data_IF_161907768425
#
_entry.id   IF_161907768425
#
_cell.length_a   1.000
_cell.length_b   1.000
_cell.length_c   1.000
_cell.angle_alpha   90.00
_cell.angle_beta   90.00
_cell.angle_gamma   90.00
#
_symmetry.space_group_name_H-M   'P 1'
#
loop_
_entity.id
_entity.type
_entity.pdbx_description
1 polymer ?
#
# COMPACT_ATOMS: atom_id res chain seq x y z
N UNK A 1 11.03 -20.70 -5.16
CA UNK A 1 10.34 -19.59 -4.61
C UNK A 1 9.53 -18.75 -5.85
N UNK A 2 8.48 -18.35 -5.32
CA UNK A 2 7.66 -18.15 -6.20
C UNK A 2 6.28 -19.16 -6.68
N UNK A 3 6.39 -19.51 -8.08
CA UNK A 3 5.02 -21.04 -8.43
C UNK A 3 5.83 -21.92 -7.80
N UNK A 4 7.08 -22.54 -7.46
CA UNK A 4 7.47 -24.07 -7.45
C UNK A 4 7.99 -23.52 -5.54
N UNK A 5 7.52 -24.25 -4.66
CA UNK A 5 8.06 -23.92 -3.34
C UNK A 5 8.29 -24.77 -2.21
N UNK A 6 9.47 -24.87 -2.06
CA UNK A 6 10.38 -26.06 -1.06
C UNK A 6 9.95 -25.76 0.08
N UNK A 7 10.16 -26.54 1.26
CA UNK A 7 10.38 -26.34 2.75
C UNK A 7 11.80 -24.97 3.00
N UNK A 8 12.11 -25.40 2.26
CA UNK A 8 13.58 -24.23 2.45
C UNK A 8 14.26 -24.04 1.36
N UNK A 9 14.57 -22.43 1.47
CA UNK A 9 15.14 -22.04 0.08
C UNK A 9 16.47 -22.63 -0.19
N UNK A 10 17.59 -23.16 1.32
CA UNK A 10 18.28 -23.93 0.67
C UNK A 10 17.97 -25.28 -0.02
N UNK A 11 17.00 -26.02 -0.05
CA UNK A 11 16.52 -26.82 -0.96
C UNK A 11 16.77 -26.92 -1.80
N UNK A 12 16.73 -26.10 -2.78
CA UNK A 12 16.92 -25.63 -4.58
C UNK A 12 18.04 -25.80 -4.32
N UNK A 13 19.02 -26.12 -3.72
CA UNK A 13 20.54 -26.31 -4.06
C UNK A 13 20.59 -27.95 -3.54
N UNK A 14 19.60 -28.37 -3.22
CA UNK A 14 19.39 -29.92 -2.52
C UNK A 14 20.40 -30.83 -3.73
N UNK A 15 21.13 -31.73 -3.38
CA UNK A 15 21.38 -33.15 -3.96
C UNK A 15 20.48 -34.00 -3.97
N UNK A 16 19.29 -34.52 -3.08
CA UNK A 16 17.88 -34.89 -3.11
C UNK A 16 17.57 -34.67 -4.43
N UNK A 17 17.24 -36.30 -4.87
CA UNK A 17 16.96 -36.18 -6.30
C UNK A 17 15.28 -35.60 -5.87
N UNK A 18 14.44 -35.42 -4.47
CA UNK A 18 13.28 -34.87 -4.23
C UNK A 18 12.90 -32.96 -4.33
N UNK A 19 14.30 -32.76 -4.11
CA UNK A 19 14.48 -31.35 -3.73
C UNK A 19 15.02 -30.63 -4.79
N UNK A 20 16.31 -30.74 -5.44
CA UNK A 20 17.21 -30.07 -5.93
C UNK A 20 15.92 -29.85 -7.27
N UNK A 21 16.43 -28.62 -7.49
CA UNK A 21 16.02 -27.78 -8.44
C UNK A 21 17.01 -27.52 -9.54
N UNK A 22 17.04 -28.13 -10.91
CA UNK A 22 18.70 -28.00 -11.85
C UNK A 22 19.15 -26.47 -12.26
N UNK A 23 17.80 -25.89 -12.71
CA UNK A 23 17.48 -24.60 -13.28
C UNK A 23 17.95 -23.77 -12.29
N UNK A 24 17.97 -23.99 -10.97
CA UNK A 24 18.24 -23.00 -9.82
C UNK A 24 19.46 -23.09 -9.58
N UNK A 25 20.07 -24.11 -9.47
CA UNK A 25 21.22 -24.85 -9.07
C UNK A 25 22.61 -24.60 -9.82
N UNK A 26 22.09 -24.63 -10.91
CA UNK A 26 23.09 -24.16 -12.57
C UNK A 26 23.41 -22.88 -12.15
N UNK A 27 22.10 -21.61 -11.94
CA UNK A 27 22.14 -20.61 -12.37
C UNK A 27 23.22 -19.56 -10.87
N UNK A 28 23.38 -20.31 -10.27
CA UNK A 28 24.37 -19.61 -9.55
C UNK A 28 24.45 -20.55 -8.35
N UNK A 29 26.09 -20.86 -7.23
CA UNK A 29 26.09 -21.60 -6.29
C UNK A 29 25.16 -20.89 -5.09
N UNK A 30 24.79 -21.67 -4.02
CA UNK A 30 24.02 -21.63 -3.01
C UNK A 30 24.98 -20.45 -1.87
N UNK A 31 26.10 -20.38 -2.01
CA UNK A 31 27.10 -19.64 -1.64
C UNK A 31 26.79 -17.96 -2.11
N UNK A 32 26.88 -17.99 -3.06
CA UNK A 32 26.81 -16.68 -3.90
C UNK A 32 25.23 -16.43 -3.48
N UNK A 33 24.57 -16.90 -3.59
CA UNK A 33 22.92 -16.80 -3.45
C UNK A 33 22.74 -15.73 -2.10
N UNK A 34 23.20 -16.75 -1.00
CA UNK A 34 23.38 -16.38 0.75
C UNK A 34 23.98 -15.01 0.54
N UNK A 35 25.14 -14.88 -0.16
CA UNK A 35 26.07 -13.74 -0.50
C UNK A 35 25.29 -12.69 -0.79
N UNK A 36 24.50 -12.73 -1.43
CA UNK A 36 23.56 -11.78 -2.54
C UNK A 36 22.15 -11.38 -1.18
N UNK A 37 21.62 -12.18 -0.37
CA UNK A 37 20.82 -11.89 0.25
C UNK A 37 21.39 -11.48 1.18
N UNK A 38 22.15 -11.86 2.18
CA UNK A 38 22.88 -10.99 3.09
C UNK A 38 23.22 -9.55 2.70
N UNK A 39 24.52 -9.25 1.96
CA UNK A 39 24.57 -7.97 1.47
C UNK A 39 23.95 -6.91 0.91
N UNK A 40 22.67 -7.10 0.19
CA UNK A 40 21.89 -6.50 -0.77
C UNK A 40 21.81 -5.07 -0.64
N UNK A 41 22.13 -3.98 -0.64
CA UNK A 41 22.17 -2.90 -0.41
C UNK A 41 21.33 -2.15 -1.76
N UNK A 42 20.54 -0.96 -1.49
CA UNK A 42 19.85 -0.14 -2.40
C UNK A 42 19.77 1.20 -2.43
N UNK A 43 20.44 1.56 -1.13
CA UNK A 43 21.03 3.20 -1.33
C UNK A 43 22.16 3.52 -0.44
N UNK A 44 22.95 4.38 -0.21
CA UNK A 44 24.44 4.53 0.30
C UNK A 44 24.07 4.95 1.35
N UNK A 45 24.76 4.53 2.46
CA UNK A 45 23.89 5.06 3.84
C UNK A 45 25.13 5.83 4.01
N UNK A 46 25.96 6.40 3.79
CA UNK A 46 27.11 7.75 3.75
C UNK A 46 26.26 8.92 3.51
N UNK A 47 24.91 8.85 2.84
CA UNK A 47 24.13 9.95 2.00
C UNK A 47 22.90 10.01 3.05
N UNK A 48 22.97 9.83 4.34
CA UNK A 48 22.03 9.60 5.21
C UNK A 48 22.30 10.64 5.86
N UNK A 49 21.54 12.40 6.18
CA UNK A 49 21.38 12.94 6.92
C UNK A 49 21.47 12.90 8.61
N UNK A 50 21.92 13.49 9.15
CA UNK A 50 21.72 13.02 10.99
C UNK A 50 20.00 13.04 11.23
N UNK A 51 19.07 13.95 10.22
CA UNK A 51 17.78 14.82 10.69
C UNK A 51 16.67 13.77 9.94
N UNK A 52 17.90 13.11 8.88
CA UNK A 52 16.46 11.77 8.50
C UNK A 52 15.71 11.28 9.04
N UNK A 53 14.24 11.65 8.65
CA UNK A 53 13.04 10.82 9.28
C UNK A 53 12.60 10.05 8.55
N UNK A 54 13.07 9.46 7.24
CA UNK A 54 11.99 8.19 6.57
C UNK A 54 12.91 7.27 7.22
N UNK A 55 11.88 6.42 7.86
CA UNK A 55 12.35 5.14 7.94
C UNK A 55 12.70 3.88 7.01
N UNK A 56 12.40 4.50 5.53
CA UNK A 56 12.50 3.39 4.42
C UNK A 56 13.74 4.14 3.63
N UNK A 57 14.65 4.86 4.09
CA UNK A 57 15.87 5.60 3.49
C UNK A 57 16.57 4.35 2.85
N UNK A 58 16.58 3.14 3.46
CA UNK A 58 17.41 2.78 2.47
C UNK A 58 16.77 2.23 1.68
N UNK A 59 15.73 1.89 1.04
CA UNK A 59 14.90 1.18 0.38
C UNK A 59 14.06 2.31 -0.40
N UNK A 60 14.27 3.52 -0.41
CA UNK A 60 13.35 4.87 -1.00
C UNK A 60 13.79 4.90 -2.54
N UNK A 61 14.92 4.70 -3.07
CA UNK A 61 15.48 5.08 -4.21
C UNK A 61 14.33 3.77 -5.12
N UNK A 62 14.44 2.63 -4.37
CA UNK A 62 13.54 1.53 -5.51
C UNK A 62 12.30 1.59 -5.12
N UNK A 63 11.90 2.19 -3.79
CA UNK A 63 10.10 2.10 -4.17
C UNK A 63 9.75 3.38 -4.99
N UNK A 64 10.61 4.43 -5.01
CA UNK A 64 10.65 5.77 -5.94
C UNK A 64 10.54 5.33 -7.44
N UNK A 65 11.05 4.26 -7.74
CA UNK A 65 11.71 3.78 -9.01
C UNK A 65 10.54 3.20 -9.68
N UNK A 66 10.16 2.15 -8.71
CA UNK A 66 9.10 0.85 -9.12
C UNK A 66 7.31 2.08 -9.18
N UNK A 67 7.03 3.34 -7.85
CA UNK A 67 6.33 3.49 -8.02
C UNK A 67 6.05 4.67 -9.73
N UNK A 68 7.12 5.24 -10.04
CA UNK A 68 7.65 5.54 -11.27
C UNK A 68 7.33 4.76 -12.85
N UNK A 69 7.77 3.47 -12.79
CA UNK A 69 7.59 2.44 -13.65
C UNK A 69 6.15 2.27 -13.99
N UNK A 70 5.07 2.37 -12.55
CA UNK A 70 3.83 1.82 -12.76
C UNK A 70 3.13 2.69 -13.50
N UNK A 71 3.63 3.71 -13.08
CA UNK A 71 2.63 5.00 -13.49
C UNK A 71 2.53 4.97 -15.19
N UNK A 72 4.37 5.16 -15.32
CA UNK A 72 4.64 4.88 -16.94
C UNK A 72 4.01 3.94 -17.84
N UNK A 73 3.92 2.86 -17.19
CA UNK A 73 4.23 1.37 -17.95
C UNK A 73 2.37 1.19 -18.25
N UNK A 74 1.74 1.59 -17.48
CA UNK A 74 -0.15 1.53 -17.21
C UNK A 74 -0.63 2.59 -17.46
N UNK A 75 -1.79 2.86 -17.95
CA UNK A 75 -2.93 3.99 -18.39
C UNK A 75 -3.94 3.14 -17.09
N UNK A 76 -4.08 3.39 -15.63
CA UNK A 76 -5.26 3.31 -15.09
C UNK A 76 -6.62 3.84 -15.88
N UNK A 77 -7.43 2.26 -15.74
CA UNK A 77 -9.21 2.59 -15.81
C UNK A 77 -9.49 4.34 -14.94
N UNK A 78 -10.76 4.20 -15.32
CA UNK A 78 -11.25 5.70 -14.70
C UNK A 78 -11.65 4.93 -13.05
N UNK A 79 -12.41 3.64 -13.07
CA UNK A 79 -12.19 3.42 -12.04
C UNK A 79 -11.05 3.31 -11.20
N UNK A 80 -11.17 3.67 -9.82
CA UNK A 80 -9.59 3.05 -9.28
C UNK A 80 -10.22 2.73 -7.48
N UNK A 81 -9.31 1.99 -6.82
CA UNK A 81 -9.33 1.48 -5.40
C UNK A 81 -8.64 1.99 -4.76
N UNK A 82 -8.48 2.92 -3.42
CA UNK A 82 -7.51 3.09 -2.28
C UNK A 82 -7.88 2.48 -1.38
N UNK A 83 -7.38 1.08 -0.92
CA UNK A 83 -6.97 0.00 -0.03
C UNK A 83 -5.96 -0.13 0.83
N UNK A 84 -5.65 -1.09 1.75
CA UNK A 84 -4.71 -1.54 2.50
C UNK A 84 -4.26 -2.83 2.12
N UNK A 85 -2.33 -3.34 1.73
CA UNK A 85 -2.40 -4.57 1.66
C UNK A 85 -1.41 -4.43 2.77
N UNK A 86 -1.01 -6.32 2.98
CA UNK A 86 -0.37 -6.20 4.14
C UNK A 86 0.99 -7.28 3.52
N UNK A 87 2.13 -7.02 3.63
CA UNK A 87 3.35 -8.12 3.50
C UNK A 87 3.82 -8.15 4.83
N UNK A 88 3.43 -9.84 4.76
CA UNK A 88 3.96 -10.85 6.30
C UNK A 88 5.17 -10.44 6.59
N UNK A 89 5.67 -9.90 7.71
CA UNK A 89 6.90 -9.96 8.32
C UNK A 89 6.61 -10.30 10.16
N UNK A 90 7.77 -10.90 10.42
CA UNK A 90 7.51 -11.62 11.88
C UNK A 90 9.03 -10.90 12.66
N UNK A 91 9.86 -10.50 11.90
CA UNK A 91 11.09 -10.09 12.83
C UNK A 91 10.88 -8.52 13.41
N UNK A 92 12.35 -7.90 13.67
CA UNK A 92 11.93 -6.77 14.56
C UNK A 92 12.36 -5.90 13.34
N UNK A 93 10.96 -4.69 13.71
CA UNK A 93 11.08 -3.62 12.90
C UNK A 93 10.22 -2.54 13.41
N UNK A 94 10.27 -1.13 13.56
CA UNK A 94 9.98 -0.23 14.27
C UNK A 94 8.57 -0.15 13.23
N UNK A 95 8.42 -0.12 11.86
CA UNK A 95 6.92 0.13 11.27
C UNK A 95 6.33 -0.95 10.91
N UNK A 96 6.59 -2.10 11.32
CA UNK A 96 5.34 -2.88 11.38
C UNK A 96 4.36 -2.86 12.35
N UNK A 97 3.00 -3.20 11.60
CA UNK A 97 1.63 -3.52 11.98
C UNK A 97 0.92 -4.11 12.45
N UNK A 98 0.18 -4.48 13.30
CA UNK A 98 -0.54 -5.52 13.78
C UNK A 98 -2.50 -5.09 13.73
N UNK A 99 -2.80 -6.15 12.58
CA UNK A 99 -4.00 -5.73 12.52
C UNK A 99 -4.93 -7.29 12.61
N UNK A 100 -5.27 -7.23 13.86
CA UNK A 100 -6.16 -8.74 13.72
C UNK A 100 -7.19 -9.41 12.95
N UNK A 101 -7.80 -8.56 11.92
CA UNK A 101 -8.79 -8.78 11.30
C UNK A 101 -8.59 -8.81 10.14
N UNK A 102 -7.20 -8.74 9.40
CA UNK A 102 -6.31 -8.96 8.39
C UNK A 102 -5.94 -10.19 8.40
N UNK A 103 -5.90 -11.00 6.87
CA UNK A 103 -5.19 -12.43 7.22
C UNK A 103 -3.83 -12.73 7.81
N UNK A 104 -2.80 -11.84 7.07
CA UNK A 104 -1.62 -11.42 7.65
C UNK A 104 -1.79 -10.37 8.64
N UNK A 105 -1.36 -10.68 9.96
CA UNK A 105 -2.02 -9.90 11.15
C UNK A 105 -0.54 -9.55 11.58
N UNK A 106 0.14 -9.65 11.18
CA UNK A 106 1.84 -9.10 11.67
C UNK A 106 2.35 -8.53 10.29
N UNK A 107 2.98 -7.40 10.03
CA UNK A 107 3.71 -7.37 8.83
C UNK A 107 3.70 -5.72 8.48
N UNK A 108 4.18 -5.77 7.57
CA UNK A 108 4.08 -4.47 6.49
C UNK A 108 2.74 -3.87 6.12
N UNK A 109 2.53 -2.57 6.51
CA UNK A 109 1.56 -2.19 5.92
C UNK A 109 1.19 -1.20 5.25
N UNK A 110 0.99 -1.65 4.02
CA UNK A 110 0.94 -0.72 2.30
C UNK A 110 -0.25 -0.14 1.76
N UNK A 111 -0.39 1.18 1.90
CA UNK A 111 -1.58 2.04 0.90
C UNK A 111 -1.40 1.77 -0.51
N UNK A 112 -2.22 1.09 -1.25
CA UNK A 112 -2.28 0.79 -2.66
C UNK A 112 -3.16 2.12 -3.58
N UNK A 113 -3.25 2.48 -4.58
CA UNK A 113 -4.11 3.01 -5.47
C UNK A 113 -3.80 1.60 -6.42
N UNK A 114 -5.43 0.99 -6.83
CA UNK A 114 -5.17 -0.27 -7.35
C UNK A 114 -6.28 0.40 -8.41
N UNK A 115 -6.32 -0.06 -9.79
CA UNK A 115 -7.41 0.14 -10.94
C UNK A 115 -8.34 -1.29 -10.92
N UNK A 116 -9.43 -0.68 -11.96
CA UNK A 116 -10.42 -2.24 -11.87
C UNK A 116 -9.92 -3.58 -12.16
N UNK A 117 -8.89 -3.68 -12.26
CA UNK A 117 -8.48 -4.82 -13.40
C UNK A 117 -7.55 -5.42 -11.84
N UNK A 118 -7.00 -4.86 -11.07
CA UNK A 118 -6.24 -5.28 -10.10
C UNK A 118 -4.60 -4.54 -10.11
N UNK A 119 -4.47 -4.06 -11.07
CA UNK A 119 -3.25 -3.27 -11.46
C UNK A 119 -2.83 -2.55 -10.76
N UNK A 120 -2.07 -2.54 -9.52
CA UNK A 120 -1.39 -1.41 -8.33
C UNK A 120 -0.47 -0.25 -9.11
N UNK A 121 -1.03 0.82 -9.71
CA UNK A 121 -0.13 1.96 -10.25
C UNK A 121 0.35 2.64 -9.34
N UNK A 122 0.07 2.74 -7.59
CA UNK A 122 0.98 3.61 -7.28
C UNK A 122 0.72 2.83 -5.49
N UNK A 123 1.76 2.75 -4.68
CA UNK A 123 1.58 2.78 -3.54
C UNK A 123 2.35 3.51 -2.38
N UNK A 124 2.04 3.06 -1.40
CA UNK A 124 2.71 3.80 0.04
C UNK A 124 3.06 3.10 0.88
N UNK A 125 4.12 2.94 1.29
CA UNK A 125 4.35 2.20 2.77
C UNK A 125 4.15 2.80 3.86
N UNK A 126 3.68 2.52 4.75
CA UNK A 126 3.02 2.86 6.02
C UNK A 126 4.48 3.30 7.28
N UNK A 127 4.80 3.99 7.98
CA UNK A 127 6.12 4.00 8.82
C UNK A 127 4.86 4.85 10.34
N UNK A 128 4.25 4.83 10.29
CA UNK A 128 4.24 5.11 12.15
C UNK A 128 3.07 6.27 11.73
N UNK A 129 3.34 7.32 13.09
CA UNK A 129 2.58 8.13 13.29
C UNK A 129 2.85 9.66 12.79
N UNK A 130 4.95 9.62 12.54
CA UNK A 130 5.70 10.23 12.63
C UNK A 130 5.54 10.70 10.70
N UNK A 131 5.05 10.25 9.90
CA UNK A 131 4.74 10.47 8.98
C UNK A 131 4.67 11.57 8.29
N UNK A 132 5.70 12.42 7.82
CA UNK A 132 6.21 13.79 7.07
C UNK A 132 5.90 13.71 5.54
N UNK A 133 4.63 14.05 5.58
CA UNK A 133 3.76 14.22 4.51
C UNK A 133 3.31 15.50 4.38
N UNK A 134 4.13 16.79 3.93
CA UNK A 134 4.32 17.51 4.02
C UNK A 134 3.06 18.46 2.84
N UNK A 135 2.43 17.98 1.98
CA UNK A 135 1.00 18.00 1.11
C UNK A 135 -0.04 17.61 2.05
N UNK A 136 -0.65 18.73 2.29
CA UNK A 136 -2.19 18.21 2.65
C UNK A 136 -2.06 18.14 4.31
N UNK A 137 -1.45 19.21 5.07
CA UNK A 137 -1.46 19.52 6.57
C UNK A 137 -2.79 18.90 7.11
N UNK A 138 -3.64 20.11 6.32
CA UNK A 138 -5.39 20.50 7.35
C UNK A 138 -5.36 18.95 7.32
N UNK A 139 -5.25 18.08 6.80
CA UNK A 139 -6.13 16.57 6.64
C UNK A 139 -5.66 15.50 7.14
N UNK A 140 -6.57 14.80 7.61
CA UNK A 140 -6.02 13.24 8.25
C UNK A 140 -5.54 12.41 7.72
N UNK A 141 -4.84 11.23 9.04
CA UNK A 141 -4.17 10.69 7.86
C UNK A 141 -4.72 9.82 6.69
N UNK A 142 -5.58 9.50 7.04
CA UNK A 142 -6.56 8.24 5.82
C UNK A 142 -6.56 9.72 4.49
N UNK A 143 -7.27 10.69 4.89
CA UNK A 143 -7.34 11.71 3.69
C UNK A 143 -5.78 12.25 2.85
N UNK A 144 -5.03 12.02 3.88
CA UNK A 144 -3.63 12.25 2.85
C UNK A 144 -3.58 11.03 2.37
N UNK A 145 -3.06 9.79 2.57
CA UNK A 145 -3.06 8.92 2.03
C UNK A 145 -4.10 8.60 0.55
N UNK A 146 -5.47 9.20 0.51
CA UNK A 146 -5.98 9.06 -0.94
C UNK A 146 -5.68 10.32 -1.38
N UNK A 147 -4.90 11.21 -1.05
CA UNK A 147 -4.79 12.39 -1.70
C UNK A 147 -3.61 12.53 -2.34
N UNK A 148 -2.55 11.60 -1.88
CA UNK A 148 -1.07 12.16 -2.03
C UNK A 148 -1.42 10.70 -3.27
N UNK A 149 -1.93 9.44 -3.30
CA UNK A 149 -2.25 8.44 -4.12
C UNK A 149 -2.89 8.62 -5.10
N UNK A 150 -4.13 9.63 -5.61
CA UNK A 150 -4.55 9.78 -6.42
C UNK A 150 -4.20 11.31 -6.94
N UNK A 151 -3.22 11.92 -6.52
CA UNK A 151 -2.92 13.55 -7.08
C UNK A 151 -2.22 12.89 -8.63
N UNK A 152 -1.86 12.37 -8.99
CA UNK A 152 -0.93 11.84 -10.43
C UNK A 152 -1.98 12.14 -10.99
N UNK A 153 -3.29 11.85 -11.23
CA UNK A 153 -4.53 11.23 -11.50
C UNK A 153 -5.17 12.24 -11.69
N UNK A 154 -5.26 13.45 -10.59
CA UNK A 154 -6.69 14.52 -10.96
C UNK A 154 -6.60 15.40 -12.25
N UNK A 155 -7.63 15.76 -12.37
CA UNK A 155 -8.29 16.23 -13.50
C UNK A 155 -8.32 15.56 -15.13
N UNK A 156 -8.99 14.42 -14.35
CA UNK A 156 -8.94 13.33 -15.48
C UNK A 156 -10.15 12.47 -15.23
N UNK A 157 -11.21 13.07 -14.68
CA UNK A 157 -12.41 12.78 -14.06
C UNK A 157 -12.77 10.90 -14.00
N UNK A 158 -11.57 11.06 -13.01
CA UNK A 158 -11.42 9.61 -12.21
C UNK A 158 -12.32 9.64 -10.91
N UNK A 159 -12.90 8.04 -10.87
CA UNK A 159 -13.64 7.90 -10.20
C UNK A 159 -13.20 6.93 -8.65
N UNK A 160 -12.67 7.42 -8.09
CA UNK A 160 -11.82 6.53 -6.87
C UNK A 160 -13.01 6.07 -5.29
N UNK A 161 -12.90 4.95 -5.47
CA UNK A 161 -13.38 3.94 -4.26
C UNK A 161 -12.54 3.90 -3.35
N UNK A 162 -13.28 4.23 -2.11
CA UNK A 162 -12.33 3.56 -1.14
C UNK A 162 -13.39 3.32 0.35
N UNK A 163 -13.22 2.54 1.65
CA UNK A 163 -13.85 2.26 2.59
C UNK A 163 -14.08 3.55 3.67
N UNK A 164 -14.88 3.21 4.54
CA UNK A 164 -15.20 3.92 5.77
C UNK A 164 -14.17 4.35 6.67
N UNK A 165 -12.65 4.00 6.15
CA UNK A 165 -11.42 4.68 7.41
C UNK A 165 -10.81 5.74 6.80
N UNK A 166 -11.01 5.67 5.30
CA UNK A 166 -10.74 7.18 4.33
C UNK A 166 -11.90 7.79 4.83
N UNK A 167 -13.05 7.99 4.58
CA UNK A 167 -14.33 8.78 3.98
C UNK A 167 -14.90 9.73 4.65
N UNK A 168 -14.70 11.02 4.44
CA UNK A 168 -14.98 11.78 5.44
C UNK A 168 -15.87 13.28 3.78
N UNK A 169 -16.24 13.85 4.50
CA UNK A 169 -17.15 15.18 3.99
C UNK A 169 -15.86 16.05 3.14
N UNK A 170 -15.01 16.41 4.05
CA UNK A 170 -13.32 16.67 3.74
C UNK A 170 -13.00 16.70 2.75
N UNK A 171 -12.85 15.32 2.45
CA UNK A 171 -11.99 15.04 1.33
C UNK A 171 -12.48 14.27 0.24
N UNK A 172 -14.01 14.15 -0.06
CA UNK A 172 -14.83 14.34 -1.25
C UNK A 172 -15.20 15.50 -1.73
N UNK A 173 -14.79 16.66 -0.76
CA UNK A 173 -15.31 18.43 -1.39
C UNK A 173 -13.17 18.58 -2.35
N UNK A 174 -12.87 17.88 -1.61
CA UNK A 174 -11.13 18.27 -1.97
C UNK A 174 -11.07 17.30 -3.22
N UNK A 175 -11.25 15.91 -3.17
CA UNK A 175 -11.45 15.70 -4.67
C UNK A 175 -12.03 15.94 -5.84
N UNK A 176 -13.53 16.93 -5.80
CA UNK A 176 -14.41 17.26 -6.26
C UNK A 176 -13.56 18.31 -6.98
N UNK A 177 -13.02 19.47 -5.94
CA UNK A 177 -11.94 20.48 -6.52
C UNK A 177 -10.87 19.89 -7.77
N UNK A 178 -10.72 19.18 -7.37
CA UNK A 178 -9.43 18.16 -8.20
C UNK A 178 -10.50 17.72 -9.53
N UNK A 179 -11.26 17.87 -9.70
CA UNK A 179 -12.33 16.98 -10.96
C UNK A 179 -11.67 15.50 -10.78
N UNK A 180 -12.21 14.67 -9.34
CA UNK A 180 -11.66 13.41 -9.09
C UNK A 180 -12.99 13.20 -8.33
N UNK A 181 -14.24 12.14 -8.68
CA UNK A 181 -14.97 11.61 -8.21
C UNK A 181 -14.65 10.71 -7.35
N UNK A 182 -15.48 10.38 -6.08
CA UNK A 182 -15.30 9.81 -4.96
C UNK A 182 -16.21 8.70 -4.92
N UNK A 183 -16.70 7.74 -4.21
CA UNK A 183 -17.40 7.26 -3.36
C UNK A 183 -16.91 5.92 -2.50
N UNK A 184 -17.38 6.26 -1.42
CA UNK A 184 -17.36 5.27 0.44
C UNK A 184 -18.06 5.71 1.14
N UNK A 185 -18.23 4.03 1.42
CA UNK A 185 -18.97 3.92 2.56
C UNK A 185 -18.01 5.05 3.49
N UNK A 186 -19.51 5.55 4.96
CA UNK A 186 -19.14 6.94 5.60
C UNK A 186 -19.74 6.35 6.78
N UNK A 187 -18.77 6.58 8.32
CA UNK A 187 -19.30 5.82 9.17
C UNK A 187 -20.10 7.09 9.63
N UNK A 188 -21.17 6.73 10.75
CA UNK A 188 -22.74 7.94 10.48
C UNK A 188 -22.36 8.78 12.25
N UNK A 189 -20.69 8.42 12.86
CA UNK A 189 -20.06 9.02 13.43
C UNK A 189 -19.17 10.36 12.77
N UNK A 190 -18.70 10.58 11.90
CA UNK A 190 -17.79 11.11 11.21
C UNK A 190 -18.72 12.70 11.57
N UNK A 191 -17.67 13.02 11.43
CA UNK A 191 -18.06 15.04 11.36
C UNK A 191 -18.92 15.71 10.26
N UNK A 192 -19.40 16.48 10.22
CA UNK A 192 -20.50 17.21 9.17
C UNK A 192 -21.32 16.15 8.79
N UNK A 193 -21.78 15.06 9.28
CA UNK A 193 -23.08 14.21 9.13
C UNK A 193 -24.15 14.92 9.28
N UNK A 194 -25.55 14.69 8.36
CA UNK A 194 -26.36 15.53 8.67
C UNK A 194 -26.70 14.74 9.67
N UNK A 195 -28.03 14.50 10.46
CA UNK A 195 -28.84 13.85 11.56
C UNK A 195 -29.76 12.78 10.93
N UNK A 196 -29.37 12.10 10.48
CA UNK A 196 -30.23 10.58 9.33
C UNK A 196 -30.92 10.23 10.40
N UNK A 197 -32.30 9.32 9.89
CA UNK A 197 -32.99 8.52 11.00
C UNK A 197 -32.09 7.36 11.19
N UNK A 198 -32.67 6.48 12.08
CA UNK A 198 -31.90 5.25 12.53
C UNK A 198 -32.41 4.20 12.23
N UNK A 199 -31.32 3.38 11.57
CA UNK A 199 -31.77 2.05 10.41
C UNK A 199 -32.98 1.24 10.91
N UNK A 200 -33.31 1.32 12.41
CA UNK A 200 -33.78 0.88 12.58
C UNK A 200 -35.53 1.03 12.68
N UNK A 201 -36.05 2.77 12.88
CA UNK A 201 -36.95 2.79 12.23
C UNK A 201 -37.57 3.12 11.07
N UNK A 202 -36.42 2.73 10.04
CA UNK A 202 -36.62 2.47 8.35
C UNK A 202 -37.64 1.26 8.19
N UNK A 203 -38.28 1.25 7.32
CA UNK A 203 -38.67 -0.24 6.60
C UNK A 203 -37.50 -0.67 5.96
N UNK A 204 -37.51 -2.08 5.43
CA UNK A 204 -36.41 -2.43 4.58
C UNK A 204 -36.30 -1.75 3.41
N UNK A 205 -35.68 -1.22 2.72
CA UNK A 205 -35.47 -1.24 1.34
C UNK A 205 -35.62 0.50 1.27
N UNK A 206 -35.88 1.03 2.31
CA UNK A 206 -36.41 2.93 2.64
C UNK A 206 -34.75 3.39 2.97
N UNK A 207 -34.72 4.54 2.58
CA UNK A 207 -33.62 5.69 2.90
C UNK A 207 -33.32 6.74 3.13
N UNK A 208 -33.27 7.44 4.20
CA UNK A 208 -32.91 9.07 4.03
C UNK A 208 -31.60 9.57 3.41
N UNK A 209 -32.13 11.02 3.50
CA UNK A 209 -30.97 12.21 2.75
C UNK A 209 -30.79 12.92 3.00
#
# INVERSE_FOLDING_TARGET
MGYNRLPSWKDYWSTSNDLGVKIISDAMSRKRFDDILCFLHINNNNAKTSDNKDKLFKLRPLLDSINIRFMELYKVTREVSVDESMVLFKGRSSIKQYNPMKPIKRGYKIWCLADQHGYISKFSVYQGKEEVIDDFVDFGLGERVVLNLTKPYWNKGMKVFFDNYFTSIHLLEKLKLENTFACGTIRSNRKDIPLLAHDKTLERGMYDF
#
